data_IF_011974591287
#
_entry.id   IF_011974591287
#
_cell.length_a   1.000
_cell.length_b   1.000
_cell.length_c   1.000
_cell.angle_alpha   90.00
_cell.angle_beta   90.00
_cell.angle_gamma   90.00
#
_symmetry.space_group_name_H-M   'P 1'
#
loop_
_entity.id
_entity.type
_entity.pdbx_description
1 polymer ?
#
# COMPACT_ATOMS: atom_id res chain seq x y z
N UNK A 1 -8.04 20.60 -13.62
CA UNK A 1 -7.02 19.62 -13.54
C UNK A 1 -7.27 18.81 -12.11
N UNK A 2 -7.19 18.82 -10.94
CA UNK A 2 -7.05 17.98 -9.96
C UNK A 2 -8.22 17.01 -9.88
N UNK A 3 -9.36 17.02 -10.64
CA UNK A 3 -9.88 15.76 -11.03
C UNK A 3 -9.61 14.73 -11.75
N UNK A 4 -8.77 15.15 -12.90
CA UNK A 4 -8.32 14.41 -13.68
C UNK A 4 -6.69 13.87 -13.49
N UNK A 5 -6.44 14.24 -12.12
CA UNK A 5 -5.39 13.51 -11.45
C UNK A 5 -5.64 12.43 -10.58
N UNK A 6 -6.69 12.95 -10.07
CA UNK A 6 -7.39 11.81 -8.89
C UNK A 6 -7.67 10.48 -9.51
N UNK A 7 -8.08 10.57 -11.45
CA UNK A 7 -8.56 9.35 -11.56
C UNK A 7 -7.21 8.33 -12.52
N UNK A 8 -5.71 9.26 -12.31
CA UNK A 8 -4.54 8.38 -12.80
C UNK A 8 -4.57 7.05 -11.78
N UNK A 9 -4.66 7.22 -10.63
CA UNK A 9 -4.25 6.11 -9.53
C UNK A 9 -5.93 4.95 -9.86
N UNK A 10 -6.80 5.69 -9.70
CA UNK A 10 -7.84 4.41 -10.06
C UNK A 10 -7.73 3.80 -11.79
N UNK A 11 -7.18 4.02 -12.86
CA UNK A 11 -6.97 3.78 -13.74
C UNK A 11 -5.80 3.20 -13.68
N UNK A 12 -4.90 3.15 -12.87
CA UNK A 12 -3.68 2.11 -12.31
C UNK A 12 -4.29 0.75 -11.68
N UNK A 13 -5.11 1.15 -10.90
CA UNK A 13 -5.43 0.26 -10.24
C UNK A 13 -6.39 -0.73 -10.93
N UNK A 14 -7.07 -0.28 -11.85
CA UNK A 14 -7.79 -1.39 -12.73
C UNK A 14 -7.08 -2.12 -13.84
N UNK A 15 -6.32 -1.24 -13.97
CA UNK A 15 -5.15 -2.36 -15.33
C UNK A 15 -4.25 -3.03 -13.95
N UNK A 16 -4.20 -2.99 -12.63
CA UNK A 16 -3.44 -3.82 -12.32
C UNK A 16 -4.48 -5.61 -11.73
N UNK A 17 -5.99 -5.06 -11.88
CA UNK A 17 -6.55 -5.54 -10.90
C UNK A 17 -7.69 -5.56 -11.50
N UNK A 18 -8.78 -6.33 -12.14
CA UNK A 18 -10.45 -6.05 -12.01
C UNK A 18 -10.94 -5.71 -11.19
N UNK A 19 -11.70 -4.63 -10.97
CA UNK A 19 -12.25 -3.84 -9.69
C UNK A 19 -13.52 -3.68 -10.18
N UNK A 20 -14.70 -4.37 -8.73
CA UNK A 20 -16.15 -4.04 -9.48
C UNK A 20 -16.64 -3.03 -9.57
N UNK A 21 -16.21 -2.00 -8.17
CA UNK A 21 -16.28 -0.50 -7.94
C UNK A 21 -15.09 0.57 -8.03
N UNK A 22 -15.79 1.55 -8.46
CA UNK A 22 -15.00 2.55 -7.78
C UNK A 22 -15.90 3.62 -7.62
N UNK A 23 -15.90 4.64 -6.38
CA UNK A 23 -16.73 5.06 -6.17
C UNK A 23 -16.17 6.91 -6.01
N UNK A 24 -17.09 8.12 -6.42
CA UNK A 24 -16.75 9.54 -6.40
C UNK A 24 -16.88 9.76 -5.01
N UNK A 25 -15.96 10.21 -3.99
CA UNK A 25 -16.25 10.68 -3.17
C UNK A 25 -16.29 11.81 -3.07
N UNK A 26 -17.45 12.61 -2.03
CA UNK A 26 -17.67 14.06 -2.36
C UNK A 26 -19.12 14.40 -1.74
N UNK A 27 -19.23 15.50 -2.18
CA UNK A 27 -21.03 15.92 -1.98
C UNK A 27 -21.30 16.24 -3.01
N UNK A 28 -22.35 15.03 -3.53
CA UNK A 28 -22.72 15.34 -4.50
C UNK A 28 -23.57 16.33 -5.28
N UNK A 29 -24.44 17.02 -4.32
CA UNK A 29 -24.67 18.69 -4.68
C UNK A 29 -23.99 19.26 -4.74
N UNK A 30 -22.57 19.79 -4.72
CA UNK A 30 -22.30 20.78 -4.85
C UNK A 30 -21.84 20.40 -6.51
N UNK A 31 -21.18 19.02 -7.20
CA UNK A 31 -20.94 18.29 -8.20
C UNK A 31 -22.15 18.81 -9.30
N UNK A 32 -23.40 18.70 -8.78
CA UNK A 32 -24.48 18.81 -9.70
C UNK A 32 -24.17 20.20 -10.10
N UNK A 33 -24.42 21.22 -9.85
CA UNK A 33 -23.97 22.71 -10.05
C UNK A 33 -22.78 22.59 -11.50
N UNK A 34 -22.22 21.70 -11.85
CA UNK A 34 -21.06 21.53 -12.73
C UNK A 34 -20.92 20.69 -13.87
N UNK A 35 -22.45 20.92 -14.74
CA UNK A 35 -22.78 20.19 -15.55
C UNK A 35 -21.30 19.57 -16.70
N UNK A 36 -20.34 20.19 -16.73
CA UNK A 36 -18.59 19.66 -17.62
C UNK A 36 -17.80 18.63 -16.69
N UNK A 37 -18.64 18.82 -15.10
CA UNK A 37 -17.92 17.86 -14.32
C UNK A 37 -18.71 16.85 -14.24
N UNK A 38 -20.04 16.83 -14.27
CA UNK A 38 -20.75 15.27 -14.47
C UNK A 38 -20.48 14.72 -15.71
N UNK A 39 -20.04 15.34 -16.83
CA UNK A 39 -20.15 14.55 -18.22
C UNK A 39 -18.84 14.08 -18.25
N UNK A 40 -17.63 14.63 -17.75
CA UNK A 40 -16.51 14.02 -17.24
C UNK A 40 -16.44 12.89 -16.69
N UNK A 41 -17.02 12.83 -15.48
CA UNK A 41 -17.47 11.50 -14.26
C UNK A 41 -17.65 10.44 -15.42
N UNK A 42 -19.15 10.81 -16.25
CA UNK A 42 -19.47 9.55 -17.04
C UNK A 42 -18.86 9.43 -17.91
N UNK A 43 -17.64 10.10 -18.82
CA UNK A 43 -16.93 9.73 -19.46
C UNK A 43 -15.92 8.83 -19.38
N UNK A 44 -15.62 9.15 -17.84
CA UNK A 44 -14.43 8.11 -16.86
C UNK A 44 -15.18 6.82 -16.87
N UNK A 45 -16.21 7.20 -16.20
CA UNK A 45 -17.14 5.70 -15.72
C UNK A 45 -17.25 4.69 -17.94
N UNK A 46 -17.18 5.03 -18.43
CA UNK A 46 -17.48 4.65 -19.85
C UNK A 46 -16.02 3.87 -20.22
N UNK A 47 -14.80 5.06 -19.74
CA UNK A 47 -13.58 4.22 -20.13
C UNK A 47 -13.30 3.46 -19.08
N UNK A 48 -13.86 3.15 -18.01
CA UNK A 48 -13.32 2.46 -16.93
C UNK A 48 -14.07 1.09 -17.18
N UNK A 49 -15.35 1.14 -17.15
CA UNK A 49 -16.03 -0.29 -17.67
C UNK A 49 -15.62 -0.73 -19.47
N UNK A 50 -15.05 0.15 -20.23
CA UNK A 50 -13.95 -0.75 -21.45
C UNK A 50 -13.16 -1.42 -21.00
N UNK A 51 -12.22 -0.57 -20.11
CA UNK A 51 -10.80 -1.64 -18.96
C UNK A 51 -11.21 -2.80 -18.41
N UNK A 52 -12.67 -2.60 -18.30
CA UNK A 52 -12.84 -3.72 -16.98
C UNK A 52 -12.90 -5.03 -18.50
N UNK A 53 -14.25 -4.70 -19.30
CA UNK A 53 -14.64 -5.63 -20.23
C UNK A 53 -12.69 -6.36 -20.79
N UNK A 54 -11.78 -5.36 -21.43
CA UNK A 54 -10.75 -5.58 -21.72
C UNK A 54 -9.97 -6.82 -20.83
N UNK A 55 -9.95 -6.47 -19.57
CA UNK A 55 -9.33 -7.08 -18.72
C UNK A 55 -9.59 -8.05 -17.95
N UNK A 56 -11.13 -8.24 -17.93
CA UNK A 56 -11.45 -9.44 -16.42
C UNK A 56 -11.08 -10.83 -17.00
N UNK A 57 -10.69 -10.99 -17.77
CA UNK A 57 -10.38 -12.82 -17.92
C UNK A 57 -8.74 -12.82 -18.91
N UNK A 58 -7.99 -11.64 -18.01
CA UNK A 58 -6.95 -11.71 -18.16
C UNK A 58 -6.20 -11.94 -16.69
N UNK A 59 -4.83 -12.75 -16.42
CA UNK A 59 -4.19 -12.85 -15.50
C UNK A 59 -2.96 -11.45 -15.40
N UNK A 60 -2.71 -10.79 -14.96
CA UNK A 60 -1.52 -9.94 -15.14
C UNK A 60 0.11 -10.62 -14.52
N UNK A 61 0.38 -10.65 -15.63
CA UNK A 61 1.97 -10.77 -15.51
C UNK A 61 3.26 -10.03 -14.34
N UNK A 62 3.51 -10.26 -13.52
CA UNK A 62 4.51 -9.25 -12.72
C UNK A 62 5.84 -10.46 -12.44
N UNK A 63 6.78 -9.11 -12.54
CA UNK A 63 8.18 -9.16 -12.62
C UNK A 63 8.84 -10.08 -10.85
N UNK A 64 7.98 -9.14 -10.25
CA UNK A 64 8.63 -9.95 -8.74
C UNK A 64 7.55 -9.38 -7.66
N UNK A 65 7.09 -10.08 -6.95
CA UNK A 65 6.96 -10.18 -5.91
C UNK A 65 7.42 -9.54 -4.69
N UNK A 66 6.97 -8.40 -4.25
CA UNK A 66 7.00 -7.04 -3.24
C UNK A 66 6.32 -6.43 -2.17
N UNK A 67 6.56 -7.08 -0.84
CA UNK A 67 5.88 -6.83 0.61
C UNK A 67 5.83 -5.96 0.93
N UNK A 68 5.21 -5.25 1.16
CA UNK A 68 5.16 -4.08 2.25
C UNK A 68 5.05 -4.70 3.84
N UNK A 69 5.39 -4.10 4.45
CA UNK A 69 5.31 -4.56 5.75
C UNK A 69 4.47 -3.58 6.96
N UNK A 70 3.26 -4.53 7.65
CA UNK A 70 2.24 -3.64 8.21
C UNK A 70 2.29 -4.00 9.46
N UNK A 71 1.87 -3.07 10.49
CA UNK A 71 1.23 -3.24 11.75
C UNK A 71 -0.19 -3.33 11.73
N UNK A 72 -1.05 -4.45 11.17
CA UNK A 72 -2.30 -3.88 10.75
C UNK A 72 -3.32 -3.65 12.22
N UNK A 73 -3.10 -4.86 12.97
CA UNK A 73 -3.58 -4.28 14.34
C UNK A 73 -3.34 -3.12 15.04
N UNK A 74 -1.97 -2.40 15.12
CA UNK A 74 -1.41 -1.02 15.39
C UNK A 74 -2.38 -0.48 14.72
N UNK A 75 -2.19 -0.38 13.19
CA UNK A 75 -2.77 0.59 12.67
C UNK A 75 -4.22 1.18 12.92
N UNK A 76 -4.75 -0.27 12.87
CA UNK A 76 -6.61 -0.28 13.44
C UNK A 76 -6.73 0.38 14.64
N UNK A 77 -5.98 0.20 15.78
CA UNK A 77 -6.01 0.74 16.94
C UNK A 77 -5.82 2.10 17.14
N UNK A 78 -4.51 2.63 16.14
CA UNK A 78 -4.66 3.92 16.27
C UNK A 78 -5.23 4.94 15.27
N UNK A 79 -5.82 4.16 14.26
CA UNK A 79 -7.22 4.78 13.51
C UNK A 79 -8.84 4.85 14.39
N UNK A 80 -8.57 3.77 15.44
CA UNK A 80 -9.93 4.45 16.28
C UNK A 80 -9.61 5.17 17.34
N UNK A 81 -8.89 5.92 17.42
CA UNK A 81 -8.30 6.69 18.57
C UNK A 81 -8.03 8.24 17.93
N UNK A 82 -7.68 8.13 16.89
CA UNK A 82 -7.33 9.30 15.74
C UNK A 82 -8.66 10.00 15.07
N UNK A 83 -8.78 11.05 14.58
CA UNK A 83 -9.28 11.93 13.65
C UNK A 83 -8.44 12.09 12.51
N UNK A 84 -8.77 10.74 11.28
CA UNK A 84 -8.17 10.69 10.10
C UNK A 84 -7.75 11.97 9.12
N UNK A 85 -8.94 12.75 9.71
CA UNK A 85 -8.65 14.40 9.25
C UNK A 85 -7.58 15.13 9.57
N UNK A 86 -6.65 14.34 10.51
CA UNK A 86 -5.61 15.55 11.12
C UNK A 86 -4.52 14.94 10.59
N UNK A 87 -3.96 14.15 9.55
CA UNK A 87 -3.06 13.74 9.00
C UNK A 87 -1.59 14.35 8.92
N UNK A 88 -1.26 14.68 9.83
CA UNK A 88 0.28 15.80 9.60
C UNK A 88 1.12 14.59 10.33
N UNK A 89 0.99 13.44 10.45
CA UNK A 89 2.07 12.37 10.47
C UNK A 89 2.44 11.61 9.50
N UNK A 90 3.95 11.98 9.80
CA UNK A 90 5.44 11.27 8.93
C UNK A 90 4.75 10.26 8.17
N UNK A 91 4.44 9.35 9.04
CA UNK A 91 3.95 7.97 8.57
C UNK A 91 3.08 7.19 7.86
N UNK A 92 2.21 8.36 7.60
CA UNK A 92 1.29 8.20 6.50
C UNK A 92 1.87 8.93 5.06
N UNK A 93 2.43 9.63 4.99
CA UNK A 93 3.14 10.35 3.55
C UNK A 93 4.00 9.09 3.49
N UNK A 94 4.64 8.54 4.17
CA UNK A 94 5.64 7.32 3.40
C UNK A 94 5.36 6.37 3.61
N UNK A 95 4.01 6.10 4.06
CA UNK A 95 2.98 4.77 3.55
C UNK A 95 2.76 4.62 2.39
N UNK A 96 1.44 6.15 2.10
CA UNK A 96 1.20 6.61 1.12
C UNK A 96 1.89 6.95 -0.31
N UNK A 97 2.84 7.43 -0.03
CA UNK A 97 3.98 7.85 -0.63
C UNK A 97 4.67 6.13 -1.20
N UNK A 98 4.44 5.07 -0.41
CA UNK A 98 4.86 3.71 -1.11
C UNK A 98 4.10 2.96 -1.98
N UNK A 99 2.82 3.26 -1.72
CA UNK A 99 1.48 2.95 -1.98
C UNK A 99 1.66 3.52 -3.71
N UNK A 100 1.63 4.96 -3.79
CA UNK A 100 1.45 5.38 -4.66
C UNK A 100 2.95 4.95 -5.84
N UNK A 101 4.01 4.91 -5.35
CA UNK A 101 5.31 4.55 -5.93
C UNK A 101 5.19 3.15 -6.81
N UNK A 102 4.27 2.30 -5.68
CA UNK A 102 4.18 0.36 -6.68
C UNK A 102 3.25 0.95 -7.38
N UNK A 103 2.28 1.96 -7.28
CA UNK A 103 0.92 1.80 -8.24
C UNK A 103 0.73 1.95 -9.68
N UNK A 104 0.71 0.83 -10.41
CA UNK A 104 0.99 0.64 -12.17
C UNK A 104 2.77 0.11 -12.32
N UNK A 105 3.54 -0.20 -11.74
CA UNK A 105 4.49 -1.08 -11.10
C UNK A 105 3.98 -2.29 -11.83
N UNK A 106 5.36 -2.56 -12.23
CA UNK A 106 5.08 -4.58 -12.89
C UNK A 106 5.25 -5.48 -12.05
N UNK A 107 4.88 -4.99 -10.86
CA UNK A 107 5.40 -5.67 -9.32
C UNK A 107 3.63 -6.44 -8.63
N UNK A 108 4.64 -7.67 -8.50
CA UNK A 108 2.80 -8.39 -7.26
C UNK A 108 2.82 -7.96 -5.83
N UNK A 109 2.49 -6.48 -5.74
CA UNK A 109 2.73 -6.16 -4.11
C UNK A 109 1.14 -6.86 -3.26
N UNK A 110 1.98 -7.19 -2.44
CA UNK A 110 1.67 -7.82 -1.56
C UNK A 110 1.44 -7.14 -0.25
N UNK A 111 0.37 -7.30 0.73
CA UNK A 111 0.85 -6.52 2.52
C UNK A 111 0.68 -7.48 3.09
N UNK A 112 1.80 -7.74 3.95
CA UNK A 112 2.53 -8.72 5.19
C UNK A 112 2.70 -7.99 6.44
N UNK A 113 1.77 -8.62 7.39
CA UNK A 113 1.64 -7.91 9.14
C UNK A 113 2.98 -8.82 9.47
N UNK A 114 3.36 -7.96 10.26
CA UNK A 114 4.36 -8.42 11.48
C UNK A 114 3.81 -9.95 12.25
N UNK A 115 2.77 -9.96 12.14
CA UNK A 115 1.75 -11.30 13.05
C UNK A 115 1.83 -12.06 12.10
N UNK A 116 1.82 -12.09 10.33
CA UNK A 116 1.15 -12.91 9.64
C UNK A 116 3.26 -13.78 9.59
N UNK A 117 4.40 -12.65 9.84
CA UNK A 117 5.76 -13.60 9.89
C UNK A 117 5.94 -14.09 11.00
N UNK A 118 5.28 -13.60 11.92
CA UNK A 118 5.58 -14.59 13.40
C UNK A 118 5.07 -15.64 13.62
N UNK A 119 3.79 -15.83 13.18
CA UNK A 119 3.19 -17.28 12.81
C UNK A 119 3.30 -18.02 11.61
N UNK A 120 4.06 -17.13 10.60
CA UNK A 120 4.49 -18.42 9.77
C UNK A 120 5.67 -17.31 8.61
N UNK A 121 6.90 -17.90 9.15
CA UNK A 121 8.03 -17.24 8.61
C UNK A 121 8.55 -17.53 7.19
N UNK A 122 7.31 -18.98 6.85
CA UNK A 122 7.67 -19.19 5.62
C UNK A 122 7.18 -18.27 4.20
N UNK A 123 6.25 -18.01 4.83
CA UNK A 123 5.58 -16.70 4.12
C UNK A 123 6.43 -15.87 2.84
N UNK A 124 7.48 -15.38 3.75
CA UNK A 124 8.63 -14.60 2.87
C UNK A 124 9.11 -15.98 1.76
N UNK A 125 9.31 -16.52 1.68
CA UNK A 125 10.03 -17.63 0.47
C UNK A 125 8.95 -17.36 -0.69
N UNK A 126 8.03 -16.76 -0.47
CA UNK A 126 7.55 -16.50 -1.91
C UNK A 126 7.66 -15.03 -2.06
N UNK A 127 8.28 -14.15 -1.41
CA UNK A 127 8.43 -12.57 -1.76
C UNK A 127 10.15 -12.23 -2.09
N UNK A 128 10.37 -11.21 -3.09
CA UNK A 128 11.45 -11.13 -3.99
C UNK A 128 12.05 -10.01 -2.95
N UNK A 129 11.22 -8.94 -2.59
CA UNK A 129 11.50 -7.83 -1.72
C UNK A 129 10.79 -7.36 -0.84
N UNK A 130 11.02 -7.20 0.18
CA UNK A 130 10.58 -6.52 1.64
C UNK A 130 10.97 -4.79 1.56
N UNK A 131 9.55 -4.20 1.91
CA UNK A 131 9.73 -2.74 1.76
C UNK A 131 9.27 -2.40 3.62
N UNK A 132 9.89 -2.09 4.33
CA UNK A 132 9.01 -1.53 5.45
C UNK A 132 9.19 -0.29 5.52
N UNK A 133 8.25 0.78 5.57
CA UNK A 133 7.94 1.94 5.61
C UNK A 133 7.82 3.09 6.57
N UNK A 134 8.55 3.78 6.95
CA UNK A 134 8.36 4.80 7.91
C UNK A 134 9.54 4.55 9.14
N UNK A 135 8.65 5.65 9.95
CA UNK A 135 9.40 5.72 11.34
C UNK A 135 9.52 4.20 12.14
N UNK A 136 10.64 3.75 12.27
CA UNK A 136 10.24 2.36 13.96
C UNK A 136 9.41 2.75 14.46
N UNK A 137 9.51 3.65 15.14
CA UNK A 137 8.34 4.01 16.60
C UNK A 137 7.02 3.80 16.49
N UNK A 138 6.23 4.10 15.10
CA UNK A 138 5.41 4.37 14.65
C UNK A 138 4.46 3.04 14.39
N UNK A 139 2.97 2.80 14.50
CA UNK A 139 1.75 1.87 13.96
C UNK A 139 2.39 1.01 12.91
N UNK A 140 2.62 1.84 11.70
CA UNK A 140 2.91 1.61 10.75
C UNK A 140 4.21 0.96 10.42
N UNK A 141 5.27 1.01 10.84
CA UNK A 141 6.50 0.51 10.19
C UNK A 141 6.71 -0.72 11.63
N UNK A 142 5.91 -0.92 12.47
CA UNK A 142 6.55 -1.97 13.33
C UNK A 142 6.65 -1.75 14.70
N UNK A 143 7.54 -0.98 14.55
CA UNK A 143 7.98 -0.22 16.02
C UNK A 143 8.99 -1.54 16.68
N UNK A 144 8.90 -1.96 17.76
CA UNK A 144 9.28 -2.94 18.31
C UNK A 144 8.88 -4.20 18.40
N UNK A 145 8.14 -4.17 17.14
CA UNK A 145 8.02 -5.60 16.29
C UNK A 145 9.61 -5.93 16.12
N UNK A 146 10.23 -5.27 15.62
CA UNK A 146 11.30 -5.57 15.17
C UNK A 146 12.61 -6.31 17.06
N UNK A 147 11.97 -5.59 17.78
CA UNK A 147 12.51 -6.17 19.23
C UNK A 147 12.23 -8.53 18.77
N UNK A 148 11.15 -8.47 18.08
CA UNK A 148 10.90 -9.55 18.63
C UNK A 148 11.97 -10.84 17.69
N UNK A 149 12.29 -11.69 18.07
CA UNK A 149 13.75 -12.62 17.94
C UNK A 149 12.97 -13.41 16.13
N UNK A 150 11.78 -13.52 16.41
CA UNK A 150 11.20 -14.88 15.22
C UNK A 150 11.15 -13.71 14.72
N UNK A 151 10.97 -12.81 14.42
CA UNK A 151 10.56 -11.52 12.92
C UNK A 151 12.09 -11.29 12.92
N UNK A 152 12.70 -10.94 13.82
CA UNK A 152 14.40 -10.29 13.49
C UNK A 152 15.23 -11.56 12.69
N UNK A 153 14.73 -12.62 13.20
CA UNK A 153 15.97 -14.13 11.92
C UNK A 153 15.36 -14.15 10.97
N UNK A 154 14.03 -14.22 10.80
CA UNK A 154 12.99 -14.12 9.61
C UNK A 154 13.39 -13.39 8.26
N UNK A 155 13.36 -12.32 8.90
CA UNK A 155 14.03 -11.22 7.70
C UNK A 155 15.68 -11.23 7.48
N UNK A 156 16.51 -11.53 8.69
CA UNK A 156 17.70 -11.42 8.59
C UNK A 156 17.94 -13.04 7.74
N UNK A 157 16.87 -14.10 7.74
CA UNK A 157 17.54 -14.95 7.12
C UNK A 157 16.80 -14.65 5.27
N UNK A 158 16.00 -14.26 5.18
CA UNK A 158 15.44 -13.69 4.21
C UNK A 158 16.05 -13.25 3.05
N UNK A 159 17.23 -11.98 3.94
CA UNK A 159 18.21 -11.16 3.03
C UNK A 159 19.38 -12.12 2.74
N UNK A 160 19.56 -12.87 4.23
CA UNK A 160 20.70 -13.66 3.69
C UNK A 160 20.76 -15.19 2.51
N UNK A 161 19.46 -14.96 2.13
CA UNK A 161 19.06 -16.16 0.93
C UNK A 161 18.94 -15.19 -0.16
N UNK A 162 18.83 -13.91 -0.29
CA UNK A 162 18.87 -13.29 -1.40
C UNK A 162 17.68 -12.25 -1.36
N UNK A 163 16.78 -12.18 -0.28
CA UNK A 163 15.72 -11.53 -0.87
C UNK A 163 16.35 -9.78 -0.46
N UNK A 164 15.69 -8.93 -0.87
CA UNK A 164 15.49 -7.84 -1.19
C UNK A 164 15.43 -6.87 0.11
N UNK A 165 15.72 -5.96 0.77
CA UNK A 165 14.99 -5.40 1.83
C UNK A 165 15.51 -3.62 2.04
N UNK A 166 14.12 -2.98 1.80
CA UNK A 166 13.99 -1.56 1.59
C UNK A 166 13.37 -1.07 2.61
N UNK A 167 14.40 0.07 3.65
CA UNK A 167 13.64 0.65 4.50
C UNK A 167 13.20 2.00 3.78
N UNK A 168 12.11 2.70 4.12
CA UNK A 168 12.37 4.18 4.37
C UNK A 168 11.47 4.85 5.72
N UNK A 169 12.74 5.61 5.66
CA UNK A 169 12.69 6.71 6.58
C UNK A 169 13.27 6.43 7.66
N UNK A 170 13.19 5.94 8.81
CA UNK A 170 13.62 4.93 10.27
C UNK A 170 12.79 3.59 10.04
N UNK A 171 13.47 2.56 9.25
CA UNK A 171 12.47 1.69 9.12
C UNK A 171 12.73 0.07 10.23
N UNK A 172 13.49 0.29 11.23
CA UNK A 172 13.72 -0.85 12.38
C UNK A 172 12.87 -0.22 13.35
N UNK A 173 13.15 1.57 13.87
CA UNK A 173 12.95 2.19 15.24
C UNK A 173 13.77 1.13 16.04
N UNK A 174 14.87 0.50 15.90
CA UNK A 174 15.78 -0.13 17.10
C UNK A 174 17.02 1.04 16.94
N UNK A 175 16.67 2.02 17.65
CA UNK A 175 17.76 2.92 18.12
C UNK A 175 19.11 2.11 19.06
N UNK A 176 18.52 0.80 19.11
CA UNK A 176 19.90 -0.26 20.11
C UNK A 176 20.58 -1.04 19.58
N UNK A 177 20.08 -1.50 18.10
CA UNK A 177 20.40 -2.64 16.71
C UNK A 177 21.72 -2.28 16.69
N UNK A 178 22.40 -1.24 16.56
CA UNK A 178 23.27 0.12 16.07
C UNK A 178 24.57 -0.11 16.69
N UNK A 179 24.43 -0.99 17.83
CA UNK A 179 25.53 -1.45 18.78
C UNK A 179 27.03 -1.79 17.82
#
# INVERSE_FOLDING_TARGET
REAKENWVTARRAILRKPIDRIGYGGYLKLALQFPEFIDYVESVCNEFRELYENIKGTTPYCVKTVAVLNSWGKMRAWGCHMVHHALYQKQNYSYAGIIEALSGAPFDVKFISFDDIRENPAILDSIDVIINVGDGDTAHTGGAEWEDAVISSAVRKFVHNGGGFIGVGEPSGHQYQGH
#
